data_IF_631274907437
#
_entry.id   IF_631274907437
#
_cell.length_a   1.000
_cell.length_b   1.000
_cell.length_c   1.000
_cell.angle_alpha   90.00
_cell.angle_beta   90.00
_cell.angle_gamma   90.00
#
_symmetry.space_group_name_H-M   'P 1'
#
loop_
_entity.id
_entity.type
_entity.pdbx_description
1 polymer ?
#
# COMPACT_ATOMS: atom_id res chain seq x y z
N UNK A 1 -15.01 10.82 -15.64
CA UNK A 1 -14.13 9.87 -15.13
C UNK A 1 -12.55 10.37 -15.05
N UNK A 2 -12.25 10.73 -13.66
CA UNK A 2 -11.26 11.32 -13.57
C UNK A 2 -9.73 10.31 -13.67
N UNK A 3 -8.88 10.65 -14.68
CA UNK A 3 -7.58 9.51 -14.82
C UNK A 3 -6.55 10.25 -14.33
N UNK A 4 -6.79 9.01 -12.92
CA UNK A 4 -5.31 9.41 -12.10
C UNK A 4 -3.99 8.26 -12.62
N UNK A 5 -3.45 8.97 -13.70
CA UNK A 5 -2.31 8.85 -13.88
C UNK A 5 -0.88 9.33 -13.53
N UNK A 6 -1.07 10.94 -12.54
CA UNK A 6 -0.18 11.90 -11.97
C UNK A 6 -0.19 11.53 -10.76
N UNK A 7 1.19 10.93 -10.23
CA UNK A 7 2.07 11.12 -9.40
C UNK A 7 1.68 12.23 -8.02
N UNK A 8 0.95 12.19 -6.92
CA UNK A 8 0.61 13.70 -6.32
C UNK A 8 2.07 14.91 -6.02
N UNK A 9 1.59 15.68 -6.88
CA UNK A 9 2.91 16.84 -7.33
C UNK A 9 3.97 16.60 -5.63
N UNK A 10 2.81 17.05 -4.54
CA UNK A 10 3.39 17.32 -2.92
C UNK A 10 2.82 16.13 -2.44
N UNK A 11 3.29 15.10 -1.09
CA UNK A 11 2.70 14.51 -0.37
C UNK A 11 2.61 15.04 0.71
N UNK A 12 3.15 16.35 0.99
CA UNK A 12 3.64 16.93 2.12
C UNK A 12 3.25 18.47 1.76
N UNK A 13 1.99 18.53 1.71
CA UNK A 13 1.76 20.46 1.61
C UNK A 13 2.11 21.00 3.00
N UNK A 14 2.47 22.32 2.50
CA UNK A 14 2.77 23.36 3.46
C UNK A 14 2.14 23.73 4.79
N UNK A 15 3.08 23.54 5.75
CA UNK A 15 3.08 22.89 7.24
C UNK A 15 3.59 21.44 7.39
N UNK A 16 4.35 20.82 6.52
CA UNK A 16 4.53 19.68 6.79
C UNK A 16 3.96 18.04 7.31
N UNK A 17 2.87 18.66 7.00
CA UNK A 17 1.62 17.29 7.67
C UNK A 17 1.32 16.75 5.88
N UNK A 18 0.88 15.47 6.29
CA UNK A 18 0.88 14.65 5.11
C UNK A 18 -0.89 14.57 4.65
N UNK A 19 -1.14 15.00 3.36
CA UNK A 19 -1.87 15.14 2.68
C UNK A 19 -2.25 13.62 2.92
N UNK A 20 -3.66 12.93 3.01
CA UNK A 20 -4.72 11.65 3.12
C UNK A 20 -5.13 11.35 1.88
N UNK A 21 -5.82 12.11 0.96
CA UNK A 21 -6.45 11.99 -0.14
C UNK A 21 -4.84 11.65 -1.52
N UNK A 22 -4.15 12.42 -1.23
CA UNK A 22 -2.79 12.06 -1.85
C UNK A 22 -1.72 10.96 -1.61
N UNK A 23 -1.77 10.37 0.19
CA UNK A 23 -1.34 9.32 0.16
C UNK A 23 -2.27 8.06 -0.41
N UNK A 24 -3.82 8.24 0.26
CA UNK A 24 -4.08 6.89 -0.43
C UNK A 24 -4.28 6.90 -2.14
N UNK A 25 -3.90 8.15 -2.52
CA UNK A 25 -3.70 7.80 -4.34
C UNK A 25 -2.41 7.34 -5.02
N UNK A 26 -1.50 7.23 -3.76
CA UNK A 26 -0.19 7.17 -4.16
C UNK A 26 -0.37 5.62 -3.95
N UNK A 27 -0.41 5.00 -2.85
CA UNK A 27 -0.79 3.38 -2.73
C UNK A 27 -1.74 2.94 -3.64
N UNK A 28 -2.98 3.56 -4.09
CA UNK A 28 -3.45 2.89 -5.80
C UNK A 28 -2.45 3.08 -6.72
N UNK A 29 -1.87 3.76 -7.20
CA UNK A 29 -1.00 4.06 -8.30
C UNK A 29 0.31 2.99 -7.74
N UNK A 30 0.82 2.53 -6.69
CA UNK A 30 1.87 1.51 -6.38
C UNK A 30 0.98 0.66 -6.55
N UNK A 31 -0.16 -0.25 -6.24
CA UNK A 31 -0.65 -0.87 -6.42
C UNK A 31 -0.80 -1.11 -7.95
N UNK A 32 -1.43 -0.99 -8.78
CA UNK A 32 -1.51 -0.66 -10.05
C UNK A 32 0.03 -0.88 -11.00
N UNK A 33 0.53 -0.40 -10.49
CA UNK A 33 2.50 -0.19 -10.99
C UNK A 33 2.73 -1.40 -10.72
N UNK A 34 2.54 -2.43 -9.58
CA UNK A 34 3.06 -3.54 -9.30
C UNK A 34 2.48 -4.66 -9.70
N UNK A 35 0.81 -4.75 -10.55
CA UNK A 35 0.63 -5.64 -11.19
C UNK A 35 0.88 -5.37 -12.67
N UNK A 36 1.25 -3.81 -12.70
CA UNK A 36 1.49 -4.38 -14.43
C UNK A 36 3.22 -4.71 -14.38
N UNK A 37 3.66 -4.74 -13.53
CA UNK A 37 5.30 -5.00 -13.64
C UNK A 37 5.28 -6.68 -13.49
N UNK A 38 4.37 -7.10 -12.41
CA UNK A 38 4.12 -8.93 -12.33
C UNK A 38 4.12 -9.08 -13.94
N UNK A 39 2.85 -8.73 -14.42
CA UNK A 39 2.43 -9.14 -16.41
C UNK A 39 3.48 -8.59 -16.70
N UNK A 40 4.22 -7.59 -17.14
CA UNK A 40 5.42 -7.38 -18.04
C UNK A 40 6.13 -8.31 -17.82
N UNK A 41 7.09 -8.23 -16.70
CA UNK A 41 8.34 -8.92 -16.22
C UNK A 41 8.35 -10.12 -16.49
N UNK A 42 7.68 -11.10 -15.22
CA UNK A 42 7.17 -11.86 -15.02
C UNK A 42 6.21 -12.87 -15.39
N UNK A 43 5.09 -12.44 -16.65
CA UNK A 43 3.86 -12.73 -17.82
C UNK A 43 2.85 -13.67 -16.23
N UNK A 44 3.23 -12.98 -15.08
CA UNK A 44 1.96 -12.94 -13.62
C UNK A 44 1.13 -12.10 -14.05
N UNK A 45 -0.79 -12.39 -14.27
CA UNK A 45 -1.88 -11.52 -14.50
C UNK A 45 -1.92 -12.14 -13.21
N UNK A 46 -1.62 -11.09 -12.26
CA UNK A 46 -2.83 -10.71 -10.90
C UNK A 46 -3.39 -9.25 -10.62
N UNK A 47 -4.46 -9.06 -10.56
CA UNK A 47 -5.54 -7.75 -10.30
C UNK A 47 -4.75 -7.03 -8.84
N UNK A 48 -4.08 -6.19 -8.74
CA UNK A 48 -4.15 -5.49 -7.38
C UNK A 48 -4.78 -4.38 -6.98
N UNK A 49 -5.61 -4.27 -5.97
CA UNK A 49 -5.82 -2.91 -5.57
C UNK A 49 -5.12 -2.85 -4.61
N UNK A 50 -5.08 -1.44 -3.79
CA UNK A 50 -4.62 -1.10 -2.53
C UNK A 50 -5.14 0.44 -2.48
N UNK A 51 -4.92 0.96 -0.87
CA UNK A 51 -5.63 2.10 -0.59
C UNK A 51 -5.00 2.49 1.04
N UNK A 52 -4.41 3.59 1.10
CA UNK A 52 -4.62 4.21 2.52
C UNK A 52 -5.30 3.11 3.62
N UNK A 53 -4.75 2.68 4.62
CA UNK A 53 -5.64 1.72 5.64
C UNK A 53 -5.39 2.60 6.57
N UNK A 54 -6.37 3.02 8.29
CA UNK A 54 -5.50 3.12 9.54
C UNK A 54 -6.89 4.10 10.17
N UNK A 55 -7.84 3.47 10.35
CA UNK A 55 -9.02 4.06 11.47
C UNK A 55 -8.51 5.23 11.67
N UNK A 56 -9.56 5.50 12.90
CA UNK A 56 -9.80 6.71 13.36
C UNK A 56 -8.71 8.10 13.38
N UNK A 57 -7.90 7.99 13.32
CA UNK A 57 -6.79 8.56 13.31
C UNK A 57 -6.30 9.52 11.77
N UNK A 58 -6.76 9.08 10.89
CA UNK A 58 -7.02 9.40 9.68
C UNK A 58 -8.29 10.81 9.17
N UNK A 59 -8.25 11.64 10.35
CA UNK A 59 -9.49 12.84 9.84
C UNK A 59 -8.49 13.66 9.49
N UNK A 60 -8.99 13.99 7.85
CA UNK A 60 -8.29 15.27 7.11
C UNK A 60 -9.31 16.48 7.81
N UNK A 61 -8.31 17.81 7.12
CA UNK A 61 -9.37 18.98 6.91
C UNK A 61 -10.03 18.65 5.47
N UNK A 62 -10.56 20.30 5.42
CA UNK A 62 -11.14 20.13 4.14
C UNK A 62 -10.28 20.01 2.84
N UNK A 63 -9.15 20.60 3.20
CA UNK A 63 -8.30 20.38 1.70
C UNK A 63 -7.69 19.28 1.72
N UNK A 64 -7.21 17.69 2.33
CA UNK A 64 -7.16 16.58 2.33
C UNK A 64 -5.77 16.79 3.60
N UNK A 65 -5.54 17.71 4.51
CA UNK A 65 -4.32 17.88 5.14
C UNK A 65 -4.59 17.01 6.33
N UNK A 66 -3.59 16.25 6.82
CA UNK A 66 -4.39 15.19 7.91
C UNK A 66 -4.03 16.11 9.53
N UNK A 67 -5.37 16.23 10.22
CA UNK A 67 -5.32 16.68 11.28
C UNK A 67 -4.61 16.43 12.16
N UNK A 68 -3.71 16.07 12.34
CA UNK A 68 -3.10 15.04 13.29
C UNK A 68 -1.28 14.95 12.73
N UNK A 69 -0.36 14.97 13.31
CA UNK A 69 0.83 14.51 13.11
C UNK A 69 0.69 12.82 12.55
N UNK A 70 0.54 12.49 11.01
CA UNK A 70 0.90 10.72 11.13
C UNK A 70 1.94 10.40 10.55
N UNK A 71 2.22 9.62 11.52
CA UNK A 71 3.52 9.33 11.47
C UNK A 71 3.61 7.73 11.29
N UNK A 72 2.94 7.14 10.82
CA UNK A 72 2.73 5.65 10.81
C UNK A 72 1.99 5.42 9.68
N UNK A 73 2.32 4.81 8.58
CA UNK A 73 1.47 5.12 7.05
C UNK A 73 1.48 3.77 6.84
N UNK A 74 -0.14 3.52 6.40
CA UNK A 74 -0.43 1.86 6.48
C UNK A 74 -1.41 1.45 4.89
N UNK A 75 -0.91 0.77 4.83
CA UNK A 75 -1.74 0.25 3.58
C UNK A 75 -2.40 -1.28 3.32
N UNK A 76 -3.89 -0.85 3.10
CA UNK A 76 -4.71 -2.31 1.92
C UNK A 76 -4.04 -2.74 1.15
N UNK A 77 -3.72 -3.67 0.74
CA UNK A 77 -3.53 -4.57 -0.59
C UNK A 77 -4.18 -5.26 -0.98
N UNK A 78 -5.44 -5.73 -1.38
CA UNK A 78 -5.73 -6.87 -1.96
C UNK A 78 -5.28 -7.69 -2.65
N UNK A 79 -5.38 -9.20 -2.58
CA UNK A 79 -4.79 -9.73 -3.78
C UNK A 79 -6.36 -11.06 -3.79
N UNK A 80 -6.20 -11.31 -4.93
CA UNK A 80 -7.37 -12.22 -5.80
C UNK A 80 -6.98 -13.82 -5.11
N UNK A 81 -8.19 -14.51 -4.47
CA UNK A 81 -7.89 -15.71 -3.93
C UNK A 81 -8.03 -16.99 -5.50
N UNK A 82 -7.25 -17.83 -5.19
CA UNK A 82 -7.37 -19.37 -6.04
C UNK A 82 -6.45 -18.47 -7.67
N UNK A 83 -5.40 -17.92 -7.29
CA UNK A 83 -4.84 -17.04 -8.05
C UNK A 83 -3.15 -17.46 -8.37
N UNK A 84 -2.41 -17.10 -9.79
CA UNK A 84 -1.07 -17.61 -9.62
C UNK A 84 -0.25 -17.13 -8.34
N UNK A 85 -0.88 -16.43 -7.34
CA UNK A 85 0.11 -15.84 -6.36
C UNK A 85 -0.26 -17.12 -5.14
N UNK A 86 -0.65 -18.36 -5.50
CA UNK A 86 -0.50 -19.37 -4.57
C UNK A 86 0.65 -20.12 -4.51
N UNK A 87 0.81 -19.96 -5.75
CA UNK A 87 2.70 -20.29 -5.99
C UNK A 87 3.34 -19.23 -4.75
N UNK A 88 4.00 -19.75 -4.37
CA UNK A 88 5.48 -19.50 -3.25
C UNK A 88 6.45 -18.71 -3.96
N UNK A 89 6.80 -18.93 -5.09
CA UNK A 89 7.84 -18.28 -6.23
C UNK A 89 7.03 -16.92 -6.88
N UNK A 90 6.10 -16.97 -7.07
CA UNK A 90 4.88 -15.83 -7.54
C UNK A 90 4.48 -14.99 -6.62
N UNK A 91 4.45 -15.26 -5.40
CA UNK A 91 4.22 -14.77 -4.05
C UNK A 91 5.83 -13.55 -3.65
N UNK A 92 6.61 -14.58 -3.54
CA UNK A 92 8.46 -14.01 -3.69
C UNK A 92 8.67 -12.99 -4.15
N UNK A 93 7.88 -13.30 -5.97
CA UNK A 93 8.21 -12.56 -6.79
C UNK A 93 7.64 -10.98 -6.48
N UNK A 94 6.11 -10.65 -6.33
CA UNK A 94 5.54 -9.73 -5.88
C UNK A 94 6.08 -8.96 -4.97
N UNK A 95 7.12 -9.46 -3.44
CA UNK A 95 7.14 -9.15 -2.42
C UNK A 95 8.68 -8.00 -3.05
N UNK A 96 8.96 -8.87 -3.80
CA UNK A 96 9.90 -8.24 -3.80
C UNK A 96 10.12 -6.83 -5.00
N UNK A 97 8.95 -7.05 -6.13
CA UNK A 97 8.54 -5.86 -7.14
C UNK A 97 8.00 -4.91 -5.96
N UNK A 98 7.35 -5.39 -5.21
CA UNK A 98 6.21 -4.20 -3.99
C UNK A 98 7.05 -3.43 -3.50
N UNK A 99 8.42 -4.32 -2.30
CA UNK A 99 9.09 -3.29 -2.27
C UNK A 99 10.19 -2.57 -2.51
N UNK A 100 10.41 -2.64 -3.73
CA UNK A 100 11.02 -2.08 -4.59
C UNK A 100 10.09 -0.88 -4.98
N UNK A 101 9.34 -1.00 -5.84
CA UNK A 101 8.19 -0.12 -6.17
C UNK A 101 7.62 1.23 -5.12
N UNK A 102 7.59 0.79 -3.99
CA UNK A 102 7.48 1.10 -2.54
C UNK A 102 8.80 2.43 -2.16
N UNK A 103 9.63 2.07 -2.02
CA UNK A 103 11.16 2.60 -2.07
C UNK A 103 11.37 3.86 -3.25
N UNK A 104 11.34 3.32 -4.12
CA UNK A 104 11.98 4.18 -5.47
C UNK A 104 10.73 4.93 -5.38
N UNK A 105 8.91 5.49 -5.12
CA UNK A 105 8.02 5.61 -5.03
C UNK A 105 8.15 6.95 -3.78
N UNK A 106 7.94 6.35 -2.48
CA UNK A 106 8.25 7.68 -1.57
C UNK A 106 9.53 7.96 -1.26
N UNK A 107 11.02 7.54 -1.85
CA UNK A 107 11.99 8.55 -1.96
C UNK A 107 11.77 9.67 -2.47
N UNK A 108 10.57 9.49 -3.88
CA UNK A 108 10.26 10.92 -4.25
C UNK A 108 9.75 11.96 -3.56
N UNK A 109 9.59 11.62 -2.13
CA UNK A 109 8.42 12.42 -1.21
C UNK A 109 9.74 12.63 0.05
N UNK A 110 11.01 12.68 -0.19
CA UNK A 110 11.14 12.29 1.03
C UNK A 110 11.44 11.20 1.78
N UNK A 111 10.94 10.18 1.67
CA UNK A 111 11.12 9.01 3.09
C UNK A 111 12.36 8.11 2.20
N UNK A 112 13.06 7.72 2.99
CA UNK A 112 14.09 6.73 3.11
C UNK A 112 13.90 5.74 3.45
N UNK A 113 13.20 4.74 2.97
CA UNK A 113 12.81 3.90 3.60
C UNK A 113 13.62 2.36 3.35
N UNK A 114 13.63 1.77 4.60
CA UNK A 114 15.16 0.44 4.66
C UNK A 114 14.61 -0.71 5.40
N UNK A 115 15.20 -1.81 5.59
CA UNK A 115 15.05 -3.27 6.34
C UNK A 115 13.36 -3.56 5.68
N UNK A 116 13.68 -3.84 5.45
CA UNK A 116 12.12 -4.53 4.66
C UNK A 116 11.99 -5.83 5.05
N UNK A 117 10.84 -6.08 5.98
CA UNK A 117 10.59 -7.07 6.86
C UNK A 117 8.91 -7.62 6.51
N UNK A 118 8.71 -8.80 5.99
CA UNK A 118 7.71 -9.34 5.46
C UNK A 118 7.04 -11.02 5.88
N UNK A 119 6.22 -11.34 5.79
CA UNK A 119 6.01 -12.87 6.24
C UNK A 119 5.63 -12.91 7.59
N UNK A 120 5.03 -12.25 8.53
CA UNK A 120 4.54 -11.79 9.47
C UNK A 120 2.94 -12.51 9.18
N UNK A 121 2.57 -13.28 10.24
CA UNK A 121 0.94 -14.23 10.14
C UNK A 121 0.36 -13.02 11.04
N UNK A 122 -1.04 -12.53 10.45
CA UNK A 122 -1.89 -11.70 10.84
C UNK A 122 -2.98 -12.42 10.78
N UNK A 123 -3.40 -12.39 11.76
CA UNK A 123 -5.10 -12.65 11.86
C UNK A 123 -5.99 -12.79 10.66
N UNK A 124 -6.65 -13.50 10.00
CA UNK A 124 -7.78 -14.05 9.15
C UNK A 124 -8.90 -12.83 8.76
N UNK A 125 -8.23 -12.06 7.67
CA UNK A 125 -9.27 -10.77 7.43
C UNK A 125 -10.57 -11.97 6.30
N UNK A 126 -10.07 -13.28 6.14
CA UNK A 126 -11.11 -14.14 5.54
C UNK A 126 -10.99 -15.53 5.98
N UNK A 127 -11.88 -16.40 6.60
CA UNK A 127 -11.61 -17.67 6.87
C UNK A 127 -10.49 -18.61 5.83
N UNK A 128 -9.72 -17.78 4.70
CA UNK A 128 -9.31 -18.67 4.23
C UNK A 128 -7.80 -18.90 4.17
N UNK A 129 -7.00 -17.82 4.62
CA UNK A 129 -5.47 -17.44 4.17
C UNK A 129 -5.18 -16.29 5.74
N UNK A 130 -4.19 -16.56 5.95
CA UNK A 130 -3.82 -15.28 7.04
C UNK A 130 -3.66 -14.28 6.00
N UNK A 131 -3.72 -12.99 6.83
CA UNK A 131 -3.31 -11.90 6.02
C UNK A 131 -1.63 -11.85 6.78
N UNK A 132 -1.00 -11.40 5.49
CA UNK A 132 0.63 -10.62 5.57
C UNK A 132 0.82 -9.40 5.46
N UNK A 133 1.76 -9.00 6.08
CA UNK A 133 2.32 -7.68 5.92
C UNK A 133 3.85 -7.92 5.79
N UNK A 134 3.92 -6.48 5.15
CA UNK A 134 5.72 -5.96 4.09
C UNK A 134 5.63 -4.30 5.53
N UNK A 135 6.45 -4.63 6.42
CA UNK A 135 6.86 -3.30 6.57
C UNK A 135 8.41 -2.97 6.35
N UNK A 136 8.22 -1.52 6.13
CA UNK A 136 9.51 -1.44 6.05
C UNK A 136 10.22 0.52 7.00
N UNK A 137 11.30 0.93 7.47
CA UNK A 137 11.74 1.69 8.56
C UNK A 137 11.62 3.30 7.85
N UNK A 138 11.44 4.48 8.00
CA UNK A 138 12.14 5.60 7.21
C UNK A 138 13.39 6.14 8.39
N UNK A 139 14.21 6.50 7.39
CA UNK A 139 15.49 7.24 8.08
C UNK A 139 15.44 8.40 7.95
N UNK A 140 14.66 8.76 7.11
CA UNK A 140 15.01 10.25 7.08
C UNK A 140 13.92 11.32 7.71
N UNK A 141 13.23 10.50 9.02
CA UNK A 141 12.49 10.72 10.00
C UNK A 141 10.98 12.11 9.43
N UNK A 142 10.50 11.63 8.50
CA UNK A 142 9.38 11.88 7.54
C UNK A 142 8.06 11.11 8.12
N UNK A 143 8.43 9.51 8.51
CA UNK A 143 7.54 9.03 8.88
C UNK A 143 8.18 8.02 9.87
N UNK A 144 7.65 7.20 10.87
CA UNK A 144 8.26 5.63 11.68
C UNK A 144 8.81 4.83 10.52
N UNK A 145 7.67 4.60 9.67
CA UNK A 145 7.27 3.04 8.78
C UNK A 145 6.27 3.54 8.20
N UNK A 146 6.22 3.08 6.58
CA UNK A 146 5.64 2.47 5.89
C UNK A 146 5.01 0.82 6.18
N UNK A 147 3.49 -0.16 6.44
CA UNK A 147 3.34 -0.67 6.42
C UNK A 147 2.18 -1.37 5.09
N UNK A 148 2.38 -2.59 4.46
CA UNK A 148 1.34 -2.56 3.87
C UNK A 148 1.24 -4.25 4.10
N UNK A 149 -0.69 -4.21 4.68
CA UNK A 149 -1.28 -5.79 4.68
C UNK A 149 -1.84 -5.99 3.62
N UNK A 150 -1.05 -7.28 3.40
CA UNK A 150 -1.84 -8.35 2.03
C UNK A 150 -2.91 -9.24 2.41
N UNK A 151 -4.33 -9.12 2.29
CA UNK A 151 -5.30 -9.22 1.96
C UNK A 151 -6.01 -10.32 1.37
N UNK A 152 -6.55 -11.61 1.55
CA UNK A 152 -6.90 -11.99 0.06
C UNK A 152 -8.48 -12.13 0.64
N UNK A 153 -9.06 -10.75 -0.86
CA UNK A 153 -10.18 -10.71 -1.22
C UNK A 153 -10.18 -10.38 -2.70
N UNK A 154 -11.61 -10.93 -3.38
CA UNK A 154 -11.88 -10.98 -4.74
C UNK A 154 -12.98 -9.17 -4.71
N UNK A 155 -12.71 -9.25 -3.48
CA UNK A 155 -13.41 -7.39 -3.55
C UNK A 155 -12.31 -6.50 -3.82
N UNK A 156 -12.67 -5.10 -4.28
CA UNK A 156 -11.76 -3.97 -4.40
C UNK A 156 -11.57 -3.60 -3.05
N UNK A 157 -10.50 -2.84 -3.09
CA UNK A 157 -9.80 -2.38 -1.77
C UNK A 157 -10.58 -1.63 -0.84
N UNK A 158 -11.83 -0.55 -1.56
CA UNK A 158 -12.97 0.29 -0.83
C UNK A 158 -13.94 -0.97 -0.46
N UNK A 159 -14.05 -2.10 -1.26
CA UNK A 159 -15.11 -3.05 -0.46
C UNK A 159 -14.37 -3.25 0.97
N UNK A 160 -13.04 -3.99 0.91
CA UNK A 160 -12.16 -4.44 1.88
C UNK A 160 -12.47 -4.23 2.85
N UNK A 161 -12.31 -2.56 3.37
CA UNK A 161 -12.36 -1.84 4.55
C UNK A 161 -13.97 -1.90 4.94
N UNK A 162 -14.38 -2.30 4.61
CA UNK A 162 -15.89 -3.32 5.12
C UNK A 162 -16.32 -4.19 5.01
N UNK A 163 -15.41 -4.93 4.64
CA UNK A 163 -15.73 -6.75 5.31
C UNK A 163 -14.99 -6.99 6.21
N UNK A 164 -14.69 -6.17 7.45
CA UNK A 164 -14.41 -6.78 9.23
C UNK A 164 -15.77 -7.00 9.25
N UNK A 165 -15.51 -8.43 9.25
CA UNK A 165 -17.60 -9.26 9.50
C UNK A 165 -16.82 -10.54 10.30
#
# INVERSE_FOLDING_TARGET
>A
MMQYKILPGNLYPEGNRINLYYLHNLFKVIGESVSLQMKQQHKVSVPITSGMWGGTYMVALDDGQAKTNVVRLYSIVNLPQNSPLDRIENFECLMEIYQQTVCTTFKRYGLNLVDPRWGESIPYSNNERPTTALQMWDTAGKAKFVRAFFVWNEATWEKSIIYDM
#
